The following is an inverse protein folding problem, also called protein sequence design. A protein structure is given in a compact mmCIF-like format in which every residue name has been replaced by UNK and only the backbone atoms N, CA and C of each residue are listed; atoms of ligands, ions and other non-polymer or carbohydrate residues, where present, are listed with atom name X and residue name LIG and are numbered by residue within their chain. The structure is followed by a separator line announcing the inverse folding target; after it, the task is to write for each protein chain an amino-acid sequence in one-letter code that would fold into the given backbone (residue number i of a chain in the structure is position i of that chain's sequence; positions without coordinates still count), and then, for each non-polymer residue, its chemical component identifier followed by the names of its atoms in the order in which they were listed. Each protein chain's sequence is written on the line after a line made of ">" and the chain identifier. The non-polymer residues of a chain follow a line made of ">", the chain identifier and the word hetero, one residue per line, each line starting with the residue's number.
data_IF_094689549221
#
_entry.id   IF_094689549221
#
_cell.length_a   1.000
_cell.length_b   1.000
_cell.length_c   1.000
_cell.angle_alpha   90.00
_cell.angle_beta   90.00
_cell.angle_gamma   90.00
#
_symmetry.space_group_name_H-M   'P 1'
#
loop_
_entity.id
_entity.type
_entity.pdbx_description
1 polymer ?
#
# COMPACT_ATOMS: atom_id res chain seq x y z
N UNK A 1 -3.26 46.13 44.64
CA UNK A 1 -1.93 46.40 43.77
C UNK A 1 -1.66 44.81 44.00
N UNK A 2 -1.60 43.92 43.18
CA UNK A 2 -0.83 42.61 43.47
C UNK A 2 0.26 42.88 43.42
N UNK A 3 0.90 42.07 44.13
CA UNK A 3 2.88 42.22 44.36
C UNK A 3 3.05 41.86 43.17
N UNK A 4 4.65 42.75 43.15
CA UNK A 4 5.57 42.60 42.01
C UNK A 4 5.61 40.89 42.05
N UNK A 5 5.94 39.71 42.88
CA UNK A 5 5.90 38.86 42.66
C UNK A 5 4.68 37.93 42.20
N UNK A 6 4.18 38.50 42.37
CA UNK A 6 2.63 38.03 41.83
C UNK A 6 2.53 38.51 39.95
N UNK A 7 2.74 38.83 39.79
CA UNK A 7 2.84 39.76 38.34
C UNK A 7 4.22 38.72 37.92
N UNK A 8 5.21 38.86 38.61
CA UNK A 8 6.69 37.85 38.12
C UNK A 8 5.96 36.25 37.55
N UNK A 9 5.40 35.86 38.45
CA UNK A 9 4.86 33.98 38.58
C UNK A 9 4.12 34.17 37.54
N UNK A 10 2.96 35.01 36.90
CA UNK A 10 2.08 35.25 36.45
C UNK A 10 2.93 35.34 34.89
N UNK A 11 3.67 36.04 34.65
CA UNK A 11 4.42 36.20 33.50
C UNK A 11 5.62 34.32 33.08
N UNK A 12 5.62 34.13 34.40
CA UNK A 12 6.70 32.46 33.96
C UNK A 12 5.75 31.46 34.04
N UNK A 13 4.64 31.67 34.42
CA UNK A 13 3.92 30.20 34.06
C UNK A 13 2.91 30.69 32.48
N UNK A 14 3.09 31.86 31.90
CA UNK A 14 2.56 32.15 30.46
C UNK A 14 3.74 31.42 29.40
N UNK A 15 4.99 31.91 29.78
CA UNK A 15 5.58 31.32 28.95
C UNK A 15 6.37 29.48 29.35
N UNK A 16 6.00 29.26 30.50
CA UNK A 16 5.79 27.85 30.34
C UNK A 16 5.02 26.84 29.47
N UNK A 17 3.65 27.73 29.63
CA UNK A 17 2.74 27.33 28.76
C UNK A 17 2.65 27.37 27.20
N UNK A 18 3.30 28.48 26.74
CA UNK A 18 3.36 29.05 25.41
C UNK A 18 4.65 28.10 25.45
N UNK A 19 5.86 27.31 25.96
CA UNK A 19 6.82 26.42 25.72
C UNK A 19 6.30 25.02 25.19
N UNK A 20 4.94 24.52 26.04
CA UNK A 20 4.67 23.70 25.99
C UNK A 20 3.48 23.22 24.78
N UNK A 21 2.87 24.21 24.10
CA UNK A 21 2.32 24.19 23.55
C UNK A 21 3.29 24.26 21.83
N UNK A 22 4.66 24.99 21.65
CA UNK A 22 5.19 24.99 21.02
C UNK A 22 6.03 23.51 20.99
N UNK A 23 6.40 22.64 22.21
CA UNK A 23 6.86 21.50 21.84
C UNK A 23 6.04 20.33 21.34
N UNK A 24 4.51 20.58 21.29
CA UNK A 24 3.36 19.32 21.25
C UNK A 24 3.15 20.07 19.51
N UNK A 25 3.80 21.05 19.26
CA UNK A 25 3.59 21.32 17.27
C UNK A 25 4.70 21.01 16.93
N UNK A 26 5.95 21.08 17.32
CA UNK A 26 7.14 20.49 16.98
C UNK A 26 6.67 18.68 17.15
N UNK A 27 6.52 18.43 17.68
CA UNK A 27 6.12 16.92 18.40
C UNK A 27 5.62 16.31 16.80
N UNK A 28 4.38 16.99 16.31
CA UNK A 28 3.30 16.77 15.45
C UNK A 28 3.97 16.85 14.26
N UNK A 29 4.74 18.00 13.60
CA UNK A 29 5.43 18.20 12.65
C UNK A 29 6.36 17.22 12.26
N UNK A 30 6.74 16.61 13.49
CA UNK A 30 7.98 15.59 13.19
C UNK A 30 7.00 14.15 13.21
N UNK A 31 6.20 13.88 14.12
CA UNK A 31 5.39 12.57 13.07
C UNK A 31 4.97 12.61 12.46
N UNK A 32 4.79 13.64 11.74
CA UNK A 32 3.49 13.54 10.31
C UNK A 32 5.07 13.92 9.27
N UNK A 33 6.29 14.39 9.34
CA UNK A 33 7.57 14.31 8.91
C UNK A 33 7.91 12.51 8.35
N UNK A 34 8.12 11.76 9.66
CA UNK A 34 8.34 10.31 9.66
C UNK A 34 7.46 9.76 9.61
N UNK A 35 6.16 9.83 9.39
CA UNK A 35 5.13 9.04 8.78
C UNK A 35 5.01 9.28 7.45
N UNK A 36 5.35 10.22 6.81
CA UNK A 36 6.11 10.57 5.66
C UNK A 36 7.11 10.44 4.90
N UNK A 37 8.20 9.80 5.61
CA UNK A 37 9.03 9.33 5.16
C UNK A 37 9.50 7.92 5.54
N UNK A 38 8.38 7.38 6.40
CA UNK A 38 8.41 5.49 6.49
C UNK A 38 7.16 5.26 5.38
N UNK A 39 7.54 5.83 4.24
CA UNK A 39 6.34 5.52 3.18
C UNK A 39 7.87 4.80 1.78
N UNK A 40 8.74 4.24 2.57
CA UNK A 40 9.83 3.31 1.79
C UNK A 40 9.03 2.31 0.65
N UNK A 41 8.27 2.91 -0.31
CA UNK A 41 7.46 2.14 -0.91
C UNK A 41 9.08 1.63 -2.42
N UNK A 42 9.57 0.80 -2.23
CA UNK A 42 10.87 0.43 -3.50
C UNK A 42 9.91 0.36 -4.40
N UNK A 43 9.75 1.17 -5.25
CA UNK A 43 9.57 0.89 -6.94
C UNK A 43 10.44 -0.17 -7.86
N UNK A 44 10.06 -1.12 -7.61
CA UNK A 44 10.54 -2.51 -8.27
C UNK A 44 10.33 -3.13 -9.90
N UNK A 45 10.57 -3.78 -10.91
CA UNK A 45 9.85 -4.78 -11.63
C UNK A 45 9.12 -5.13 -10.80
N UNK A 46 8.56 -6.27 -12.22
CA UNK A 46 7.59 -7.81 -11.45
C UNK A 46 8.63 -8.74 -11.45
N UNK A 47 9.84 -8.67 -11.71
CA UNK A 47 10.60 -9.43 -12.21
C UNK A 47 11.65 -9.63 -10.85
N UNK A 48 11.83 -8.43 -9.97
CA UNK A 48 12.19 -8.39 -8.34
C UNK A 48 11.46 -8.68 -7.61
N UNK A 49 9.97 -9.33 -8.20
CA UNK A 49 9.48 -9.98 -7.03
C UNK A 49 10.09 -11.24 -6.33
N UNK A 50 10.04 -11.92 -5.31
CA UNK A 50 9.85 -13.22 -5.01
C UNK A 50 8.93 -14.02 -5.83
N UNK A 51 9.58 -15.20 -6.36
CA UNK A 51 8.63 -16.48 -7.39
C UNK A 51 8.32 -16.81 -6.31
N UNK A 52 6.75 -16.97 -6.42
CA UNK A 52 5.65 -17.63 -5.73
C UNK A 52 5.53 -16.97 -4.40
N UNK A 53 5.43 -15.79 -3.66
CA UNK A 53 5.31 -15.11 -3.05
C UNK A 53 4.48 -14.25 -3.27
N UNK A 54 2.90 -14.49 -2.53
CA UNK A 54 1.89 -13.97 -2.67
C UNK A 54 2.05 -12.51 -1.85
N UNK A 55 2.05 -11.37 -2.59
CA UNK A 55 1.70 -10.22 -2.38
C UNK A 55 0.72 -9.30 -1.94
N UNK A 56 0.20 -8.92 -0.92
CA UNK A 56 -1.27 -8.48 -0.90
C UNK A 56 -1.04 -7.13 -1.38
N UNK A 57 -2.47 -6.91 -2.52
CA UNK A 57 -2.08 -5.98 -2.81
C UNK A 57 -2.99 -4.87 -1.97
N UNK A 58 -2.59 -3.20 -1.98
CA UNK A 58 -2.79 -2.49 -0.99
C UNK A 58 -3.52 -1.08 -1.80
N UNK A 59 -3.00 -1.00 -3.08
CA UNK A 59 -3.74 0.04 -3.80
C UNK A 59 -3.69 -0.06 -5.67
N UNK A 60 -4.36 0.16 -6.46
CA UNK A 60 -3.80 0.43 -7.67
C UNK A 60 -3.83 1.98 -7.90
N UNK A 61 -2.43 2.42 -8.85
CA UNK A 61 -2.77 4.01 -9.26
C UNK A 61 -2.88 3.70 -10.77
N UNK A 62 -3.47 4.75 -11.24
CA UNK A 62 -3.19 5.12 -12.74
C UNK A 62 -2.74 6.12 -12.78
N UNK A 63 -1.58 6.26 -14.23
CA UNK A 63 -0.32 6.84 -14.25
C UNK A 63 -0.45 7.39 -15.73
N UNK A 64 -0.03 8.50 -16.38
CA UNK A 64 -0.15 8.29 -17.56
C UNK A 64 1.68 8.86 -17.55
N UNK A 65 2.23 8.04 -18.62
CA UNK A 65 3.89 8.28 -18.66
C UNK A 65 3.65 8.63 -20.36
N UNK A 66 4.76 9.02 -20.92
CA UNK A 66 5.11 9.44 -22.59
C UNK A 66 4.98 8.01 -23.58
N UNK A 67 4.55 6.58 -22.62
CA UNK A 67 4.32 5.96 -23.39
C UNK A 67 2.77 5.58 -23.24
N UNK A 68 1.89 6.46 -23.02
CA UNK A 68 0.86 6.17 -22.49
C UNK A 68 0.07 6.22 -21.20
N UNK A 69 -1.55 5.63 -20.70
CA UNK A 69 -1.79 5.08 -20.05
C UNK A 69 -0.96 3.90 -19.26
N UNK A 70 -0.89 3.68 -17.87
CA UNK A 70 -0.50 2.56 -16.99
C UNK A 70 -0.78 2.60 -15.94
N UNK A 71 -0.99 1.52 -15.27
CA UNK A 71 -1.39 1.02 -13.41
C UNK A 71 -0.12 0.10 -12.81
N UNK A 72 0.19 0.95 -11.58
CA UNK A 72 0.91 0.71 -10.34
C UNK A 72 0.06 -0.27 -9.90
N UNK A 73 0.58 -1.45 -9.02
CA UNK A 73 0.13 -1.50 -7.89
C UNK A 73 0.91 -1.77 -6.97
N UNK A 74 0.39 -1.34 -5.26
CA UNK A 74 1.07 -0.86 -4.35
C UNK A 74 1.26 -2.46 -3.75
N UNK A 75 2.21 -3.29 -3.13
CA UNK A 75 2.30 -4.55 -2.60
C UNK A 75 2.75 -4.56 -1.14
N UNK A 76 2.24 -5.17 0.08
CA UNK A 76 2.52 -5.48 0.94
C UNK A 76 2.87 -7.04 0.78
N UNK A 77 3.97 -7.33 1.44
CA UNK A 77 4.41 -8.79 2.02
C UNK A 77 4.31 -8.87 3.36
N UNK A 78 3.95 -10.24 3.46
CA UNK A 78 3.17 -10.41 4.80
C UNK A 78 4.56 -10.80 5.99
N UNK A 79 6.05 -10.78 5.24
CA UNK A 79 6.83 -10.62 5.48
C UNK A 79 7.72 -9.54 5.83
N UNK A 80 9.27 -9.82 6.20
CA UNK A 80 9.70 -8.62 6.43
C UNK A 80 10.20 -7.25 5.08
N UNK A 81 9.78 -7.89 4.07
CA UNK A 81 9.53 -7.18 2.37
C UNK A 81 8.61 -5.82 2.65
N UNK A 82 9.51 -4.47 3.11
CA UNK A 82 8.15 -3.20 3.32
C UNK A 82 7.66 -3.45 1.65
N UNK A 83 7.18 -2.21 1.70
CA UNK A 83 6.00 -1.93 0.71
C UNK A 83 6.56 -1.97 -0.81
N UNK A 84 6.10 -2.19 -1.55
CA UNK A 84 6.44 -2.02 -3.07
C UNK A 84 5.73 -1.81 -4.19
N UNK A 85 6.22 -0.65 -4.95
CA UNK A 85 5.31 -0.31 -6.43
C UNK A 85 5.94 -1.11 -7.57
N UNK A 86 5.00 -1.45 -7.93
CA UNK A 86 4.79 -2.67 -9.43
C UNK A 86 4.11 -2.09 -10.28
N UNK A 87 4.99 -1.93 -11.69
CA UNK A 87 4.24 -1.97 -13.04
C UNK A 87 3.16 -3.04 -13.45
N UNK A 88 2.22 -2.86 -13.71
CA UNK A 88 0.92 -4.17 -13.90
C UNK A 88 1.49 -4.21 -15.19
N UNK A 89 1.49 -5.41 -15.88
CA UNK A 89 1.47 -5.52 -17.54
C UNK A 89 0.12 -5.31 -17.83
N UNK A 90 0.55 -4.88 -19.39
CA UNK A 90 -0.71 -4.06 -19.90
C UNK A 90 -2.10 -5.18 -20.07
N UNK A 91 -1.64 -6.51 -20.22
CA UNK A 91 -2.67 -7.17 -20.50
C UNK A 91 -4.08 -6.87 -19.61
N UNK A 92 -3.72 -6.57 -18.26
CA UNK A 92 -4.39 -6.51 -17.36
C UNK A 92 -5.14 -4.91 -17.31
N UNK A 93 -4.48 -4.17 -17.84
CA UNK A 93 -5.22 -3.10 -18.00
C UNK A 93 -6.52 -2.89 -18.68
N UNK A 94 -7.17 -3.68 -19.76
CA UNK A 94 -8.95 -3.83 -19.52
C UNK A 94 -9.65 -4.36 -18.60
N UNK A 95 -9.01 -5.23 -17.56
CA UNK A 95 -9.25 -6.01 -16.32
C UNK A 95 -9.30 -4.79 -15.29
N UNK A 96 -8.93 -3.79 -15.11
CA UNK A 96 -8.41 -2.65 -13.87
C UNK A 96 -8.75 -1.43 -14.72
N UNK A 97 -10.36 -1.36 -14.99
CA UNK A 97 -10.89 -0.04 -14.95
C UNK A 97 -10.61 1.16 -14.21
N UNK A 98 -11.07 2.61 -14.56
CA UNK A 98 -11.25 3.26 -13.34
C UNK A 98 -12.30 3.53 -12.31
N UNK A 99 -12.96 2.67 -12.68
CA UNK A 99 -14.30 2.17 -11.61
C UNK A 99 -13.72 0.78 -10.98
N UNK A 100 -13.20 0.30 -11.57
CA UNK A 100 -12.53 -1.06 -10.77
C UNK A 100 -11.41 -0.53 -9.23
N UNK A 101 -10.92 0.37 -10.05
CA UNK A 101 -9.87 1.16 -9.45
C UNK A 101 -10.27 1.73 -8.17
N UNK A 102 -11.12 2.83 -8.69
CA UNK A 102 -11.54 3.34 -7.75
C UNK A 102 -12.68 2.23 -6.13
N UNK A 103 -13.40 1.61 -6.84
CA UNK A 103 -13.63 0.83 -5.99
C UNK A 103 -12.90 -0.03 -5.07
N UNK A 104 -11.90 -0.35 -5.81
CA UNK A 104 -11.00 -1.74 -4.72
C UNK A 104 -10.61 -0.38 -3.66
N UNK A 105 -9.72 0.73 -4.30
CA UNK A 105 -8.91 1.67 -3.20
C UNK A 105 -9.79 2.51 -2.44
N UNK A 106 -11.34 2.46 -2.34
CA UNK A 106 -12.14 3.13 -1.61
C UNK A 106 -12.78 2.81 -0.37
N UNK A 107 -12.79 1.07 -0.45
CA UNK A 107 -13.13 0.27 0.13
C UNK A 107 -11.84 0.14 0.88
N UNK A 108 -11.67 0.89 1.69
CA UNK A 108 -10.65 1.12 3.27
C UNK A 108 -11.29 -0.40 3.96
N UNK A 109 -11.53 -1.24 3.59
CA UNK A 109 -11.77 -2.69 4.34
C UNK A 109 -12.43 -3.88 3.53
N UNK A 110 -12.63 -3.96 2.68
CA UNK A 110 -13.24 -5.49 2.06
C UNK A 110 -12.55 -6.43 1.79
N UNK A 111 -13.30 -7.49 2.36
CA UNK A 111 -13.29 -9.23 2.60
C UNK A 111 -12.25 -9.38 0.79
N UNK A 112 -12.49 -8.82 0.14
CA UNK A 112 -11.85 -9.25 -1.31
C UNK A 112 -10.66 -8.61 -1.27
N UNK A 113 -9.22 -9.09 -0.52
CA UNK A 113 -8.30 -8.62 -0.86
C UNK A 113 -8.17 -9.70 -1.86
N UNK A 114 -6.79 -8.86 -2.47
CA UNK A 114 -6.14 -9.07 -3.89
C UNK A 114 -4.95 -9.29 -3.65
N UNK A 115 -4.39 -10.81 -3.79
CA UNK A 115 -2.70 -11.13 -3.69
C UNK A 115 -2.15 -11.24 -5.27
N UNK A 116 -0.87 -10.33 -5.52
CA UNK A 116 -0.17 -10.44 -6.51
C UNK A 116 0.97 -11.65 -6.53
N UNK A 117 0.89 -12.60 -7.72
CA UNK A 117 1.86 -13.52 -7.62
C UNK A 117 2.89 -13.90 -8.56
N UNK A 118 4.06 -13.48 -8.38
CA UNK A 118 5.44 -14.25 -9.47
C UNK A 118 5.70 -15.29 -9.52
N UNK A 119 5.09 -16.01 -10.71
CA UNK A 119 5.66 -17.31 -10.81
C UNK A 119 6.99 -17.71 -12.08
N UNK A 120 7.21 -16.51 -12.37
CA UNK A 120 9.04 -16.44 -13.18
C UNK A 120 8.80 -16.19 -14.51
N UNK A 121 9.35 -16.21 -15.65
CA UNK A 121 8.72 -16.46 -17.33
C UNK A 121 8.28 -17.28 -17.79
N UNK A 122 7.12 -16.86 -18.51
CA UNK A 122 6.97 -17.23 -19.68
C UNK A 122 6.98 -17.30 -20.38
N UNK A 123 7.12 -18.51 -21.45
CA UNK A 123 7.46 -18.36 -22.70
C UNK A 123 6.23 -18.19 -23.42
N UNK A 124 6.60 -18.18 -24.81
CA UNK A 124 8.24 -17.23 -25.64
C UNK A 124 8.98 -15.76 -24.60
N UNK A 125 8.23 -15.00 -24.51
CA UNK A 125 8.63 -13.93 -23.73
C UNK A 125 7.44 -13.52 -22.70
N UNK A 126 7.33 -13.58 -21.54
CA UNK A 126 6.78 -12.87 -21.24
C UNK A 126 6.93 -12.75 -19.24
N UNK A 127 6.11 -12.54 -18.29
CA UNK A 127 6.34 -12.85 -17.22
C UNK A 127 4.63 -13.50 -16.58
N UNK A 128 5.39 -14.59 -16.19
CA UNK A 128 3.84 -14.97 -15.42
C UNK A 128 3.36 -14.64 -14.04
N UNK A 129 2.48 -14.24 -13.92
CA UNK A 129 1.74 -12.86 -13.31
C UNK A 129 0.30 -13.55 -12.44
N UNK A 130 0.03 -13.95 -11.66
CA UNK A 130 -1.15 -14.23 -11.19
C UNK A 130 -2.47 -13.39 -9.77
N UNK A 131 -3.03 -12.78 -10.47
CA UNK A 131 -3.55 -12.04 -9.15
C UNK A 131 -4.61 -13.22 -8.56
N UNK A 132 -5.23 -12.97 -7.32
CA UNK A 132 -6.05 -13.49 -6.63
C UNK A 132 -6.71 -13.06 -5.97
N UNK A 133 -8.17 -13.54 -5.35
CA UNK A 133 -8.81 -13.12 -4.35
C UNK A 133 -8.71 -13.90 -2.98
N UNK A 134 -8.92 -13.67 -1.91
CA UNK A 134 -8.91 -13.69 -0.35
C UNK A 134 -9.87 -14.68 -0.20
N UNK A 135 -9.65 -15.77 -0.68
CA UNK A 135 -10.73 -17.35 -0.46
C UNK A 135 -10.56 -18.18 -2.34
N UNK A 136 -9.90 -18.32 -2.31
CA UNK A 136 -10.22 -20.24 -2.01
C UNK A 136 -9.50 -21.15 -1.42
N UNK A 137 -10.26 -21.04 -0.51
CA UNK A 137 -9.06 -22.37 1.04
C UNK A 137 -8.99 -23.55 0.30
N UNK A 138 -7.96 -23.67 0.33
CA UNK A 138 -7.54 -25.34 -0.75
C UNK A 138 -7.19 -25.88 0.56
N UNK A 139 -8.25 -26.49 1.07
CA UNK A 139 -7.68 -27.57 1.60
C UNK A 139 -7.15 -28.48 0.65
N UNK A 140 -5.79 -29.09 0.76
CA UNK A 140 -5.14 -30.36 0.00
C UNK A 140 -6.29 -31.91 0.42
N UNK A 141 -6.88 -31.98 -0.33
CA UNK A 141 -7.86 -33.35 -0.67
C UNK A 141 -7.09 -33.79 -1.70
N UNK A 142 -5.85 -34.92 -1.34
CA UNK A 142 -5.58 -35.65 -2.06
C UNK A 142 -6.52 -36.67 -2.85
N UNK A 143 -6.96 -35.96 -3.88
CA UNK A 143 -7.40 -37.13 -5.09
C UNK A 143 -7.76 -36.21 -6.07
N UNK A 144 -7.19 -36.19 -7.41
CA UNK A 144 -7.09 -35.49 -8.42
C UNK A 144 -8.55 -35.02 -8.91
N UNK A 145 -9.56 -34.36 -9.34
CA UNK A 145 -10.47 -33.32 -10.19
C UNK A 145 -10.35 -32.11 -10.41
N UNK A 146 -10.46 -31.98 -11.45
CA UNK A 146 -9.86 -30.62 -12.39
C UNK A 146 -11.06 -29.96 -11.97
N UNK A 147 -10.47 -28.54 -12.25
CA UNK A 147 -11.21 -27.06 -12.09
C UNK A 147 -11.68 -26.22 -13.33
N UNK A 148 -12.56 -26.66 -13.72
CA UNK A 148 -13.07 -25.91 -14.77
C UNK A 148 -13.57 -24.24 -14.32
N UNK A 149 -13.16 -23.65 -15.21
CA UNK A 149 -13.83 -22.09 -14.80
C UNK A 149 -14.80 -21.94 -15.60
N UNK A 150 -16.32 -21.54 -15.21
CA UNK A 150 -17.11 -21.08 -16.11
C UNK A 150 -17.42 -19.03 -16.00
N UNK A 151 -16.96 -18.87 -16.95
CA UNK A 151 -17.80 -17.24 -17.41
C UNK A 151 -19.03 -17.36 -17.42
N UNK A 152 -20.22 -16.89 -17.10
CA UNK A 152 -21.48 -16.38 -18.05
C UNK A 152 -21.62 -14.92 -17.41
#
# INVERSE_FOLDING_TARGET
>A
MKSLTVRYLQTLINKISVAEIMIKIAIMDLTESLNKCNTNVLTCKISELNVGVPYQVRKFEKFVNQFGEGVAAYLSSTGDEGERKVYVPKRFHGALSNSVIENYNSDNGNDDKIYLEYRGLRKPRGFDVVFKKADEVYYENESGAQAQYYYG
#
